data_IF_708156219478
#
_entry.id   IF_708156219478
#
_cell.length_a   1.000
_cell.length_b   1.000
_cell.length_c   1.000
_cell.angle_alpha   90.00
_cell.angle_beta   90.00
_cell.angle_gamma   90.00
#
_symmetry.space_group_name_H-M   'P 1'
#
loop_
_entity.id
_entity.type
_entity.pdbx_description
1 polymer ?
#
# COMPACT_ATOMS: atom_id res chain seq x y z
N UNK A 1 5.01 -13.13 -5.17
CA UNK A 1 4.01 -13.82 -3.98
C UNK A 1 3.10 -15.27 -4.79
N UNK A 2 2.07 -15.03 -5.68
CA UNK A 2 1.03 -16.28 -5.95
C UNK A 2 2.45 -17.37 -5.91
N UNK A 3 3.44 -17.07 -7.23
CA UNK A 3 4.25 -18.27 -7.67
C UNK A 3 5.09 -19.03 -6.24
N UNK A 4 5.46 -17.93 -5.29
CA UNK A 4 6.38 -18.55 -3.76
C UNK A 4 5.06 -18.84 -2.93
N UNK A 5 3.81 -18.93 -2.75
CA UNK A 5 2.34 -19.30 -1.69
C UNK A 5 2.14 -20.70 -2.63
N UNK A 6 2.26 -20.88 -3.99
CA UNK A 6 1.84 -21.97 -5.06
C UNK A 6 3.05 -23.00 -4.56
N UNK A 7 4.72 -22.80 -4.70
CA UNK A 7 5.49 -23.25 -4.22
C UNK A 7 5.66 -24.04 -3.00
N UNK A 8 5.10 -22.78 -2.13
CA UNK A 8 4.87 -23.17 -0.41
C UNK A 8 4.09 -24.38 -0.46
N UNK A 9 2.87 -24.25 -0.98
CA UNK A 9 1.87 -25.12 -0.62
C UNK A 9 2.16 -26.34 -1.37
N UNK A 10 2.65 -26.19 -2.81
CA UNK A 10 3.71 -27.91 -3.23
C UNK A 10 4.47 -28.35 -2.26
N UNK A 11 5.46 -27.54 -2.02
CA UNK A 11 6.72 -28.09 -1.25
C UNK A 11 6.18 -28.66 0.44
N UNK A 12 4.99 -28.51 0.70
CA UNK A 12 4.25 -28.62 2.49
C UNK A 12 3.85 -29.84 2.05
N UNK A 13 2.91 -29.80 1.00
CA UNK A 13 2.30 -31.26 0.21
C UNK A 13 3.27 -32.37 -0.13
N UNK A 14 4.21 -32.17 -0.77
CA UNK A 14 5.16 -32.80 -1.45
C UNK A 14 6.40 -33.75 -0.38
N UNK A 15 6.92 -32.01 -0.29
CA UNK A 15 8.31 -32.82 0.60
C UNK A 15 7.48 -33.11 2.19
N UNK A 16 6.78 -32.34 2.79
CA UNK A 16 5.82 -32.35 4.34
C UNK A 16 5.76 -33.96 4.15
N UNK A 17 5.06 -34.51 3.44
CA UNK A 17 4.80 -35.86 3.18
C UNK A 17 5.57 -36.86 3.09
N UNK A 18 6.59 -36.68 1.84
CA UNK A 18 7.40 -37.65 2.11
C UNK A 18 8.95 -37.93 2.70
N UNK A 19 9.08 -36.57 2.93
CA UNK A 19 10.79 -36.09 3.35
C UNK A 19 10.49 -35.50 4.85
N UNK A 20 9.32 -34.93 5.58
CA UNK A 20 9.04 -34.51 6.66
C UNK A 20 9.58 -33.08 7.34
N UNK A 21 9.91 -32.33 5.81
CA UNK A 21 10.62 -30.94 5.73
C UNK A 21 10.04 -30.26 4.86
N UNK A 22 9.04 -29.00 5.38
CA UNK A 22 9.14 -27.91 4.71
C UNK A 22 9.98 -27.09 4.26
N UNK A 23 9.71 -25.75 3.70
CA UNK A 23 10.77 -24.68 3.47
C UNK A 23 10.24 -23.80 4.02
N UNK A 24 10.64 -23.62 5.25
CA UNK A 24 10.69 -22.76 6.20
C UNK A 24 10.17 -21.11 5.63
N UNK A 25 11.35 -20.81 4.67
CA UNK A 25 11.52 -19.69 4.38
C UNK A 25 10.70 -19.00 3.32
N UNK A 26 9.87 -19.67 2.78
CA UNK A 26 8.95 -19.22 1.57
C UNK A 26 7.74 -18.52 2.35
N UNK A 27 7.53 -18.94 2.97
CA UNK A 27 6.17 -18.30 4.13
C UNK A 27 6.81 -16.96 4.07
N UNK A 28 7.69 -16.26 5.15
CA UNK A 28 8.40 -15.40 5.18
C UNK A 28 8.73 -14.76 4.19
N UNK A 29 9.18 -15.20 3.19
CA UNK A 29 9.16 -14.48 1.75
C UNK A 29 7.76 -14.30 1.15
N UNK A 30 6.76 -14.58 0.93
CA UNK A 30 5.43 -14.67 0.30
C UNK A 30 4.81 -13.09 1.15
N UNK A 31 4.75 -13.07 2.36
CA UNK A 31 4.56 -12.04 3.84
C UNK A 31 5.08 -11.10 2.93
N UNK A 32 6.76 -11.22 3.11
CA UNK A 32 7.26 -9.96 2.77
C UNK A 32 6.95 -9.39 1.31
N UNK A 33 6.85 -10.04 0.20
CA UNK A 33 6.11 -9.71 -1.02
C UNK A 33 4.76 -9.47 -1.03
N UNK A 34 4.23 -9.85 -0.28
CA UNK A 34 2.63 -9.42 -0.69
C UNK A 34 2.70 -7.89 0.38
N UNK A 35 3.55 -7.35 1.69
CA UNK A 35 3.67 -6.23 2.39
C UNK A 35 4.18 -5.23 0.93
N UNK A 36 5.25 -5.49 0.08
CA UNK A 36 5.80 -4.48 -0.90
C UNK A 36 4.73 -4.63 -2.05
N UNK A 37 4.03 -5.48 -2.52
CA UNK A 37 2.69 -5.41 -3.49
C UNK A 37 1.66 -4.56 -2.77
N UNK A 38 1.41 -4.74 -1.65
CA UNK A 38 0.27 -4.08 -1.05
C UNK A 38 0.52 -2.27 -1.29
N UNK A 39 1.94 -1.72 -0.36
CA UNK A 39 1.95 -0.46 -0.47
C UNK A 39 2.17 -0.06 -2.22
N UNK A 40 3.16 -0.67 -2.86
CA UNK A 40 3.03 -0.37 -4.42
C UNK A 40 2.02 -0.22 -4.85
N UNK A 41 0.42 -0.87 -4.93
CA UNK A 41 -0.45 -1.32 -5.30
C UNK A 41 -0.91 0.09 -4.88
N UNK A 42 -1.32 0.57 -3.43
CA UNK A 42 -1.77 1.73 -2.55
C UNK A 42 -1.18 2.80 -3.28
N UNK A 43 -0.08 3.07 -3.74
CA UNK A 43 0.58 4.46 -4.42
C UNK A 43 0.16 4.67 -5.42
N UNK A 44 0.37 3.68 -6.71
CA UNK A 44 -0.39 3.46 -7.93
C UNK A 44 -1.92 3.71 -7.98
N UNK A 45 -2.73 3.12 -6.97
CA UNK A 45 -4.12 3.70 -6.79
C UNK A 45 -4.44 5.00 -6.60
N UNK A 46 -3.50 5.45 -5.31
CA UNK A 46 -3.70 7.12 -4.80
C UNK A 46 -3.15 7.71 -5.98
N UNK A 47 -2.35 7.58 -7.36
CA UNK A 47 -1.44 8.66 -7.90
C UNK A 47 -2.82 8.37 -8.82
N UNK A 48 -3.52 7.57 -9.74
CA UNK A 48 -4.87 7.00 -10.40
C UNK A 48 -5.63 7.88 -9.42
N UNK A 49 -6.24 8.02 -8.23
CA UNK A 49 -6.97 8.94 -7.95
C UNK A 49 -8.47 7.78 -7.96
N UNK A 50 -8.18 6.01 -8.09
CA UNK A 50 -9.10 5.38 -7.75
C UNK A 50 -9.70 4.75 -6.74
N UNK A 51 -9.76 5.98 -5.94
CA UNK A 51 -10.85 5.88 -4.86
C UNK A 51 -12.36 5.94 -5.47
N UNK A 52 -12.64 4.48 -5.68
CA UNK A 52 -13.95 4.33 -6.42
C UNK A 52 -15.22 4.39 -5.98
N UNK A 53 -14.92 4.29 -4.71
CA UNK A 53 -16.23 4.52 -3.87
C UNK A 53 -17.19 5.92 -3.72
N UNK A 54 -16.32 7.21 -4.46
CA UNK A 54 -17.22 8.60 -4.09
C UNK A 54 -17.70 9.13 -5.42
N UNK A 55 -17.55 8.40 -6.93
CA UNK A 55 -17.75 8.96 -8.23
C UNK A 55 -19.14 8.43 -8.17
N UNK A 56 -20.03 7.49 -8.24
CA UNK A 56 -21.01 6.79 -7.79
C UNK A 56 -22.34 7.93 -6.69
N UNK A 57 -21.62 8.64 -5.43
CA UNK A 57 -22.36 9.10 -4.80
C UNK A 57 -21.89 10.79 -5.36
N UNK A 58 -20.80 11.17 -6.29
CA UNK A 58 -20.63 12.48 -6.18
C UNK A 58 -21.11 13.19 -7.64
N UNK A 59 -21.62 12.22 -8.50
CA UNK A 59 -22.42 12.51 -9.83
C UNK A 59 -24.06 13.59 -9.10
N UNK A 60 -24.53 12.57 -7.73
CA UNK A 60 -25.91 13.67 -7.55
C UNK A 60 -25.60 14.81 -6.56
N UNK A 61 -24.19 15.23 -5.95
CA UNK A 61 -23.78 15.96 -4.55
C UNK A 61 -23.76 17.52 -5.91
N UNK A 62 -23.37 18.20 -5.02
CA UNK A 62 -23.41 19.75 -5.50
C UNK A 62 -21.50 19.76 -5.44
N UNK A 63 -21.09 21.03 -6.24
CA UNK A 63 -19.71 21.13 -6.47
C UNK A 63 -19.23 21.72 -4.78
N UNK A 64 -19.56 22.36 -3.95
CA UNK A 64 -19.09 22.23 -3.04
C UNK A 64 -19.03 21.50 -1.67
N UNK A 65 -20.33 20.49 -1.48
CA UNK A 65 -19.96 19.43 -0.82
C UNK A 65 -18.78 18.11 -1.55
N UNK A 66 -18.83 17.83 -3.10
CA UNK A 66 -17.69 17.09 -3.22
C UNK A 66 -16.06 17.47 -3.02
N UNK A 67 -16.12 19.16 -3.27
CA UNK A 67 -14.96 19.79 -2.30
C UNK A 67 -14.45 19.33 -1.08
N UNK A 68 -15.25 19.83 -0.38
CA UNK A 68 -15.39 19.39 0.86
C UNK A 68 -15.15 17.90 1.22
N UNK A 69 -15.41 16.84 0.34
CA UNK A 69 -14.95 15.80 0.96
C UNK A 69 -13.94 14.93 0.64
N UNK A 70 -13.63 15.61 -1.00
CA UNK A 70 -12.07 15.27 -1.28
C UNK A 70 -11.28 16.30 -0.35
N UNK A 71 -11.36 17.02 0.02
CA UNK A 71 -10.21 17.87 0.91
C UNK A 71 -10.54 16.74 2.04
N UNK A 72 -11.33 16.48 2.77
CA UNK A 72 -11.72 15.56 3.97
C UNK A 72 -11.27 13.92 3.73
N UNK A 73 -11.10 13.46 2.73
CA UNK A 73 -10.72 12.23 2.47
C UNK A 73 -9.20 12.35 2.60
N UNK A 74 -8.62 13.56 1.54
CA UNK A 74 -7.14 13.54 1.14
C UNK A 74 -6.61 13.49 2.95
N UNK A 75 -7.05 14.85 4.05
CA UNK A 75 -6.23 14.73 4.91
C UNK A 75 -6.89 13.39 5.47
N UNK A 76 -7.59 13.03 5.55
CA UNK A 76 -7.89 11.49 6.48
C UNK A 76 -6.72 10.96 5.44
N UNK A 77 -6.45 10.57 4.39
CA UNK A 77 -4.98 9.84 3.71
C UNK A 77 -3.52 10.39 4.44
N UNK A 78 -3.80 11.29 4.48
CA UNK A 78 -2.20 12.01 4.98
C UNK A 78 -2.23 11.83 6.36
N UNK A 79 -3.20 11.75 7.09
CA UNK A 79 -3.30 11.34 8.49
C UNK A 79 -2.68 10.14 9.31
N UNK A 80 -3.83 9.04 8.27
CA UNK A 80 -3.32 7.66 8.31
C UNK A 80 -1.99 7.21 7.87
N UNK A 81 -1.07 7.58 6.82
CA UNK A 81 0.25 7.94 5.94
C UNK A 81 0.88 8.13 7.30
N UNK A 82 0.69 9.30 7.85
CA UNK A 82 1.58 9.92 8.91
C UNK A 82 1.68 9.27 9.94
N UNK A 83 0.60 8.67 10.17
CA UNK A 83 0.92 7.84 11.62
C UNK A 83 1.45 6.10 11.27
N UNK A 84 1.02 5.61 9.96
CA UNK A 84 1.90 4.52 9.69
C UNK A 84 3.72 4.77 9.46
N UNK A 85 3.67 5.39 8.81
CA UNK A 85 5.40 6.20 8.84
C UNK A 85 5.73 6.16 10.13
N UNK A 86 5.04 7.01 11.19
CA UNK A 86 5.91 7.51 12.63
C UNK A 86 5.83 5.74 13.58
N UNK A 87 4.91 4.86 13.01
CA UNK A 87 5.22 4.06 13.87
C UNK A 87 5.83 2.77 12.78
N UNK A 88 6.30 2.69 11.71
CA UNK A 88 7.40 1.69 11.22
C UNK A 88 8.94 2.30 10.95
N UNK A 89 8.94 3.42 10.78
CA UNK A 89 9.95 4.33 11.31
C UNK A 89 11.07 3.82 12.39
N UNK A 90 10.27 3.66 13.54
CA UNK A 90 11.30 3.53 14.62
C UNK A 90 11.31 1.53 14.91
N UNK A 91 10.55 0.73 14.29
CA UNK A 91 10.05 -0.77 14.11
C UNK A 91 11.71 -1.28 13.02
N UNK A 92 11.57 -0.42 12.18
CA UNK A 92 12.76 -0.22 11.36
C UNK A 92 14.12 -0.30 11.67
N UNK A 93 14.31 0.61 12.60
CA UNK A 93 15.72 0.93 13.34
C UNK A 93 15.58 -0.18 14.27
N UNK A 94 14.74 -0.36 15.25
CA UNK A 94 14.98 -1.74 16.09
C UNK A 94 15.66 -2.80 15.48
N UNK A 95 14.90 -2.98 14.05
CA UNK A 95 14.77 -4.48 13.63
C UNK A 95 16.23 -5.21 12.77
N UNK A 96 16.68 -3.58 12.39
CA UNK A 96 18.56 -3.70 11.83
C UNK A 96 18.47 -5.08 11.79
N UNK A 97 19.14 -5.52 13.03
CA UNK A 97 19.76 -6.37 13.19
C UNK A 97 19.21 -8.09 13.70
N UNK A 98 18.05 -7.86 13.59
CA UNK A 98 16.92 -9.02 13.34
C UNK A 98 16.76 -10.20 12.19
N UNK A 99 17.41 -11.06 12.03
CA UNK A 99 16.80 -11.80 11.36
C UNK A 99 15.13 -12.09 10.86
N UNK A 100 14.74 -12.60 10.04
CA UNK A 100 13.20 -12.78 10.02
C UNK A 100 13.38 -14.47 9.86
N UNK A 101 13.24 -15.32 11.27
CA UNK A 101 12.87 -16.52 10.89
C UNK A 101 13.56 -17.18 10.02
N UNK A 102 13.16 -18.26 9.18
CA UNK A 102 14.20 -19.15 8.40
C UNK A 102 14.84 -18.36 7.08
N UNK A 103 14.40 -16.78 6.78
CA UNK A 103 15.07 -16.44 5.55
C UNK A 103 17.25 -16.45 5.43
N UNK A 104 17.46 -16.96 4.41
CA UNK A 104 18.93 -17.19 4.35
C UNK A 104 19.91 -15.74 4.92
N UNK A 105 20.68 -16.13 5.27
CA UNK A 105 21.60 -14.92 5.99
C UNK A 105 21.97 -14.25 4.97
N UNK A 106 21.92 -14.76 3.70
CA UNK A 106 22.83 -13.66 2.66
C UNK A 106 21.80 -14.04 1.59
N UNK A 107 21.81 -12.89 0.90
CA UNK A 107 22.00 -11.31 1.49
C UNK A 107 21.24 -10.90 2.76
N UNK A 108 21.41 -10.08 3.40
CA UNK A 108 20.62 -9.90 4.99
C UNK A 108 19.64 -9.43 4.69
N UNK A 109 18.66 -10.50 4.61
CA UNK A 109 17.38 -10.26 4.78
C UNK A 109 16.94 -9.92 6.45
N UNK A 110 16.78 -8.75 6.89
CA UNK A 110 16.65 -8.49 8.26
C UNK A 110 14.86 -8.30 8.45
N UNK A 111 14.81 -8.44 9.98
CA UNK A 111 13.04 -7.67 9.74
C UNK A 111 12.59 -6.57 9.85
N UNK A 112 13.81 -5.59 9.58
CA UNK A 112 13.91 -4.36 8.86
C UNK A 112 13.47 -4.10 7.80
N UNK A 113 13.56 -4.83 6.57
CA UNK A 113 12.92 -5.10 5.51
C UNK A 113 11.12 -4.86 5.35
N UNK A 114 10.69 -5.69 6.41
CA UNK A 114 9.27 -5.85 5.99
C UNK A 114 8.59 -4.03 6.52
N UNK A 115 9.41 -3.04 6.97
CA UNK A 115 8.53 -2.12 6.93
C UNK A 115 9.37 -0.84 6.07
N UNK A 116 10.50 -0.88 5.13
CA UNK A 116 10.35 -0.11 4.07
C UNK A 116 9.35 0.21 2.85
N UNK A 117 8.66 -0.98 2.39
CA UNK A 117 7.35 -0.61 1.78
C UNK A 117 6.23 0.46 2.61
N UNK A 118 6.38 0.26 3.85
CA UNK A 118 5.51 0.81 4.38
C UNK A 118 6.12 2.82 4.51
N UNK A 119 7.07 2.75 5.30
CA UNK A 119 8.26 4.26 4.86
C UNK A 119 7.73 4.68 3.85
N UNK A 120 8.25 3.92 2.33
CA UNK A 120 8.57 4.46 1.31
C UNK A 120 7.10 4.64 0.45
N UNK A 121 6.27 4.00 0.63
CA UNK A 121 4.86 3.86 0.18
C UNK A 121 3.64 4.71 0.53
N UNK A 122 4.23 4.81 1.88
CA UNK A 122 3.41 5.90 2.52
C UNK A 122 4.06 7.60 2.23
N UNK A 123 5.52 7.65 2.00
CA UNK A 123 5.73 8.90 1.92
C UNK A 123 5.56 9.47 0.30
N UNK A 124 5.30 7.91 -0.93
CA UNK A 124 4.78 8.48 -1.82
C UNK A 124 3.34 8.85 -2.19
N UNK A 125 2.70 8.10 -1.49
CA UNK A 125 0.86 8.34 -1.21
C UNK A 125 0.66 10.05 -0.50
N UNK A 126 1.73 10.44 0.48
CA UNK A 126 1.74 11.39 0.74
C UNK A 126 1.61 12.57 -0.22
N UNK A 127 2.93 12.33 -0.73
CA UNK A 127 3.09 13.61 -1.86
C UNK A 127 1.98 13.54 -3.38
N UNK A 128 1.32 12.63 -3.31
CA UNK A 128 -0.23 11.94 -3.97
C UNK A 128 -0.93 13.13 -3.56
N UNK A 129 -1.54 12.98 -2.25
CA UNK A 129 -2.07 13.36 -1.45
C UNK A 129 -2.26 14.95 -1.14
N UNK A 130 -0.89 15.19 -0.85
CA UNK A 130 -0.73 16.85 -1.18
C UNK A 130 -0.53 17.80 -2.46
N UNK A 131 -0.26 17.04 -3.16
CA UNK A 131 -0.57 17.20 -4.77
C UNK A 131 -1.98 17.57 -4.83
N UNK A 132 -2.80 16.11 -4.70
CA UNK A 132 -4.34 16.28 -4.53
C UNK A 132 -5.51 17.51 -3.57
N UNK A 133 -4.39 17.51 -2.48
CA UNK A 133 -5.00 18.96 -1.80
C UNK A 133 -4.56 20.41 -2.62
N UNK A 134 -3.66 20.51 -3.01
CA UNK A 134 -3.17 21.70 -3.46
C UNK A 134 -3.82 22.03 -4.95
N UNK A 135 -4.39 20.88 -5.67
CA UNK A 135 -4.98 20.96 -7.14
C UNK A 135 -6.81 21.63 -6.51
N UNK A 136 -7.41 21.01 -5.43
CA UNK A 136 -8.89 20.70 -4.84
C UNK A 136 -8.94 22.49 -4.15
N UNK A 137 -7.32 23.16 -3.90
CA UNK A 137 -7.24 24.72 -3.25
C UNK A 137 -7.50 25.20 -4.73
N UNK A 138 -6.59 24.98 -5.45
CA UNK A 138 -6.17 26.15 -6.54
C UNK A 138 -6.79 26.02 -7.96
N UNK A 139 -7.75 24.79 -8.06
CA UNK A 139 -7.95 24.77 -9.40
C UNK A 139 -9.20 23.82 -9.79
N UNK A 140 -10.19 24.16 -8.82
CA UNK A 140 -11.42 22.85 -7.81
C UNK A 140 -12.48 22.41 -9.74
N UNK A 141 -12.22 22.92 -10.36
CA UNK A 141 -13.22 23.03 -11.63
C UNK A 141 -12.24 21.40 -12.42
N UNK A 142 -11.23 21.58 -12.53
CA UNK A 142 -10.53 20.28 -12.65
C UNK A 142 -10.79 19.05 -11.98
N UNK A 143 -11.20 19.34 -11.05
CA UNK A 143 -11.40 17.79 -10.20
C UNK A 143 -13.12 17.62 -10.25
N UNK A 144 -13.62 18.67 -10.43
CA UNK A 144 -15.31 18.40 -10.63
C UNK A 144 -15.45 18.36 -12.22
N UNK A 145 -14.82 18.17 -12.91
CA UNK A 145 -14.91 17.84 -14.48
C UNK A 145 -14.17 16.11 -14.56
N UNK A 146 -12.68 15.82 -14.13
CA UNK A 146 -12.18 14.58 -13.58
C UNK A 146 -13.83 13.46 -13.13
N UNK A 147 -14.24 14.18 -12.37
CA UNK A 147 -15.10 13.39 -11.38
C UNK A 147 -16.63 13.74 -11.89
N UNK A 148 -16.88 14.36 -12.98
CA UNK A 148 -18.12 14.13 -13.72
C UNK A 148 -18.01 13.65 -14.96
N UNK A 149 -16.84 14.35 -15.53
CA UNK A 149 -16.51 14.03 -17.04
C UNK A 149 -16.58 12.40 -17.29
N UNK A 150 -16.89 11.35 -16.63
CA UNK A 150 -16.82 10.13 -16.81
C UNK A 150 -18.10 9.46 -17.12
N UNK A 151 -19.04 9.93 -17.49
CA UNK A 151 -20.19 9.71 -17.42
C UNK A 151 -20.34 9.86 -19.11
N UNK A 152 -20.09 10.31 -20.12
CA UNK A 152 -20.28 10.56 -21.74
C UNK A 152 -19.29 9.17 -21.90
N UNK A 153 -18.59 8.21 -22.07
CA UNK A 153 -18.11 6.91 -22.67
C UNK A 153 -19.24 5.85 -22.45
#
# INVERSE_FOLDING_TARGET
MILVVGLQILTRWVLGTFIGSSLPWTVNLSQMLLVYVTFIGAAVASGKREHISLDLLVSRLSDGTIRVLTVLRTLLILVFVGVLISGAYPLYLQNQGSVIGALPTYPPFTQAWLYVPAIVGGIVIAIYGIRDLWQVVVAPEVILNDLKGDDDD
#
